data_IF_851268848234
#
_entry.id   IF_851268848234
#
_cell.length_a   1.000
_cell.length_b   1.000
_cell.length_c   1.000
_cell.angle_alpha   90.00
_cell.angle_beta   90.00
_cell.angle_gamma   90.00
#
_symmetry.space_group_name_H-M   'P 1'
#
loop_
_entity.id
_entity.type
_entity.pdbx_description
1 polymer ?
#
# COMPACT_ATOMS: atom_id res chain seq x y z
N UNK A 1 -49.05 -1.75 4.39
CA UNK A 1 -49.30 -1.48 3.61
C UNK A 1 -50.61 -0.04 3.84
N UNK A 2 -51.68 -0.34 4.51
CA UNK A 2 -52.72 -0.21 4.84
C UNK A 2 -52.95 0.17 6.32
N UNK A 3 -51.82 -0.58 7.09
CA UNK A 3 -51.02 0.17 8.39
C UNK A 3 -50.59 1.39 8.90
N UNK A 4 -49.56 0.94 7.84
CA UNK A 4 -48.31 2.28 7.99
C UNK A 4 -48.59 3.34 7.44
N UNK A 5 -49.84 3.74 6.27
CA UNK A 5 -50.82 4.70 5.82
C UNK A 5 -51.41 4.91 7.38
N UNK A 6 -52.08 4.41 7.84
CA UNK A 6 -53.17 4.73 9.19
C UNK A 6 -52.02 5.15 10.22
N UNK A 7 -51.05 4.75 10.09
CA UNK A 7 -49.95 4.72 11.55
C UNK A 7 -49.13 6.07 11.61
N UNK A 8 -49.18 6.76 9.88
CA UNK A 8 -48.45 8.20 9.10
C UNK A 8 -49.52 9.01 9.00
N UNK A 9 -50.81 8.51 8.96
CA UNK A 9 -51.65 9.55 9.18
C UNK A 9 -52.12 10.37 10.61
N UNK A 10 -52.14 9.69 11.65
CA UNK A 10 -52.34 9.37 13.03
C UNK A 10 -51.08 10.31 13.62
N UNK A 11 -49.83 9.99 13.42
CA UNK A 11 -48.83 10.48 13.96
C UNK A 11 -48.89 12.06 13.10
N UNK A 12 -49.02 12.37 11.83
CA UNK A 12 -49.31 13.56 11.30
C UNK A 12 -50.24 14.50 12.02
N UNK A 13 -51.38 13.83 12.58
CA UNK A 13 -52.73 14.23 12.69
C UNK A 13 -52.43 14.89 14.36
N UNK A 14 -51.26 14.24 15.12
CA UNK A 14 -50.40 14.04 16.26
C UNK A 14 -49.84 16.04 16.36
N UNK A 15 -48.88 15.64 15.36
CA UNK A 15 -48.06 16.98 15.32
C UNK A 15 -48.55 18.19 14.50
N UNK A 16 -49.64 18.06 14.04
CA UNK A 16 -50.23 19.51 13.45
C UNK A 16 -51.45 19.70 14.44
N UNK A 17 -51.52 19.79 15.67
CA UNK A 17 -51.79 20.32 16.94
C UNK A 17 -53.17 20.95 16.87
N UNK A 18 -53.61 21.37 15.44
CA UNK A 18 -54.75 22.30 15.25
C UNK A 18 -55.23 22.58 13.49
N UNK A 19 -55.91 21.54 13.20
CA UNK A 19 -56.44 21.25 12.32
C UNK A 19 -56.88 19.80 11.56
N UNK A 20 -58.54 19.30 12.17
CA UNK A 20 -59.77 18.12 11.84
C UNK A 20 -59.85 18.97 10.58
N UNK A 21 -59.24 20.00 10.01
CA UNK A 21 -60.14 20.83 9.24
C UNK A 21 -59.34 19.97 7.60
N UNK A 22 -59.58 19.07 7.63
CA UNK A 22 -59.35 18.34 5.90
C UNK A 22 -58.18 18.52 5.56
N UNK A 23 -57.73 17.12 5.62
CA UNK A 23 -56.48 16.89 4.90
C UNK A 23 -56.73 17.29 3.37
N UNK A 24 -56.35 18.08 2.26
CA UNK A 24 -56.34 18.09 1.11
C UNK A 24 -56.39 16.82 0.17
N UNK A 25 -57.30 16.77 -0.67
CA UNK A 25 -56.42 16.10 -1.67
C UNK A 25 -55.25 16.04 -1.84
N UNK A 26 -54.87 17.13 -2.40
CA UNK A 26 -53.17 17.45 -2.53
C UNK A 26 -52.15 16.99 -1.05
N UNK A 27 -52.72 16.93 -0.09
CA UNK A 27 -51.58 16.76 0.67
C UNK A 27 -51.64 15.15 1.07
N UNK A 28 -52.78 14.18 0.63
CA UNK A 28 -52.73 12.84 0.24
C UNK A 28 -51.95 12.84 -0.96
N UNK A 29 -51.63 13.46 -1.85
CA UNK A 29 -50.98 13.07 -2.66
C UNK A 29 -49.67 12.97 -2.72
N UNK A 30 -49.06 13.79 -1.73
CA UNK A 30 -47.62 14.52 -1.02
C UNK A 30 -47.47 13.10 -0.42
N UNK A 31 -48.39 12.58 0.42
CA UNK A 31 -48.11 11.27 1.23
C UNK A 31 -47.69 10.08 0.55
N UNK A 32 -48.78 9.84 -0.51
CA UNK A 32 -48.64 9.23 -1.55
C UNK A 32 -46.69 9.10 -2.34
N UNK A 33 -46.16 10.22 -2.67
CA UNK A 33 -45.22 10.62 -3.61
C UNK A 33 -44.19 10.56 -2.72
N UNK A 34 -43.78 11.11 -1.22
CA UNK A 34 -42.75 10.74 -0.58
C UNK A 34 -42.64 9.64 -0.24
N UNK A 35 -43.69 8.65 0.10
CA UNK A 35 -44.12 7.13 0.49
C UNK A 35 -42.77 6.20 -0.70
N UNK A 36 -43.38 6.66 -2.04
CA UNK A 36 -42.71 5.93 -3.11
C UNK A 36 -41.21 6.33 -3.31
N UNK A 37 -40.92 7.69 -3.31
CA UNK A 37 -39.47 7.75 -2.97
C UNK A 37 -38.67 7.27 -2.13
N UNK A 38 -39.23 7.25 -0.78
CA UNK A 38 -38.49 6.40 0.31
C UNK A 38 -38.52 4.88 -0.37
N UNK A 39 -39.47 4.41 -0.63
CA UNK A 39 -39.96 3.23 -0.93
C UNK A 39 -38.85 2.80 -1.86
N UNK A 40 -38.57 3.32 -2.95
CA UNK A 40 -37.33 3.47 -4.16
C UNK A 40 -36.09 3.46 -3.73
N UNK A 41 -35.87 4.23 -2.60
CA UNK A 41 -34.51 4.62 -2.18
C UNK A 41 -34.01 3.60 -1.50
N UNK A 42 -35.23 2.66 -0.53
CA UNK A 42 -34.71 1.79 0.57
C UNK A 42 -34.59 0.34 0.10
N UNK A 43 -35.46 0.31 -0.78
CA UNK A 43 -35.44 -0.91 -2.32
C UNK A 43 -34.52 -1.37 -2.82
N UNK A 44 -33.25 -0.32 -2.96
CA UNK A 44 -32.33 -0.35 -3.43
C UNK A 44 -31.13 -1.71 -2.90
N UNK A 45 -30.81 -2.84 -3.39
CA UNK A 45 -30.01 -3.63 -3.37
C UNK A 45 -28.45 -3.22 -2.96
N UNK A 46 -27.99 -2.12 -3.51
CA UNK A 46 -26.78 -1.87 -3.50
C UNK A 46 -26.34 -0.88 -1.89
N UNK A 47 -27.73 -0.62 -1.05
CA UNK A 47 -27.93 -0.03 0.36
C UNK A 47 -27.95 -1.05 1.41
N UNK A 48 -26.61 -1.27 2.39
CA UNK A 48 -26.36 -1.65 3.31
C UNK A 48 -27.34 -1.24 4.49
N UNK A 49 -27.29 -2.86 5.00
CA UNK A 49 -29.22 -2.65 6.13
C UNK A 49 -28.92 -1.86 7.03
N UNK A 50 -27.69 -1.29 7.65
CA UNK A 50 -27.24 0.19 8.60
C UNK A 50 -27.38 1.14 7.86
N UNK A 51 -27.11 1.73 6.89
CA UNK A 51 -27.83 3.19 5.99
C UNK A 51 -29.10 2.98 5.98
N UNK A 52 -29.65 2.17 5.13
CA UNK A 52 -31.11 1.75 4.80
C UNK A 52 -31.58 2.37 6.37
N UNK A 53 -31.32 1.65 7.88
CA UNK A 53 -32.23 2.16 8.43
C UNK A 53 -32.33 3.50 9.22
N UNK A 54 -30.98 4.15 8.86
CA UNK A 54 -30.58 5.37 9.21
C UNK A 54 -31.55 6.58 7.90
N UNK A 55 -31.31 6.05 6.43
CA UNK A 55 -32.50 6.67 5.89
C UNK A 55 -33.62 6.56 5.69
N UNK A 56 -34.15 5.48 6.62
CA UNK A 56 -35.80 5.74 6.56
C UNK A 56 -36.32 6.41 7.84
N UNK A 57 -35.27 6.67 8.61
CA UNK A 57 -35.85 7.82 9.93
C UNK A 57 -36.00 9.06 9.02
N UNK A 58 -35.53 9.45 7.76
CA UNK A 58 -35.73 10.74 7.01
C UNK A 58 -37.02 10.62 6.10
N UNK A 59 -38.04 9.61 6.46
CA UNK A 59 -39.29 9.43 5.62
C UNK A 59 -39.95 10.92 6.49
N UNK A 60 -40.34 10.71 7.46
CA UNK A 60 -41.05 11.89 8.48
C UNK A 60 -40.73 13.16 7.94
N UNK A 61 -39.09 13.69 8.21
CA UNK A 61 -38.96 15.34 7.59
C UNK A 61 -39.35 15.28 6.68
N UNK A 62 -38.75 15.02 5.64
CA UNK A 62 -38.85 15.20 4.04
C UNK A 62 -40.50 15.10 3.82
N UNK A 63 -41.40 14.13 4.55
CA UNK A 63 -42.80 14.17 4.38
C UNK A 63 -43.37 15.91 4.94
N UNK A 64 -42.72 16.29 5.69
CA UNK A 64 -43.25 17.87 6.45
C UNK A 64 -42.37 18.94 5.73
N UNK A 65 -41.46 18.90 4.49
CA UNK A 65 -40.61 19.64 4.03
C UNK A 65 -41.66 19.82 2.35
N UNK A 66 -42.11 18.49 2.67
CA UNK A 66 -43.21 18.38 1.26
C UNK A 66 -44.27 19.35 1.13
N UNK A 67 -44.54 19.37 2.53
CA UNK A 67 -46.14 19.79 2.96
C UNK A 67 -45.80 21.18 2.98
N UNK A 68 -44.56 21.85 3.43
CA UNK A 68 -44.09 23.17 3.34
C UNK A 68 -43.51 23.94 2.30
N UNK A 69 -42.93 23.20 1.59
CA UNK A 69 -42.58 23.38 0.17
C UNK A 69 -42.65 22.36 -0.67
N UNK A 70 -43.57 22.54 -1.78
CA UNK A 70 -44.31 22.05 -2.86
C UNK A 70 -43.03 21.77 -4.23
N UNK A 71 -41.86 23.13 -4.03
CA UNK A 71 -40.83 23.04 -4.94
C UNK A 71 -39.87 21.95 -4.28
N UNK A 72 -40.00 20.97 -3.21
CA UNK A 72 -39.31 19.88 -3.78
C UNK A 72 -39.15 18.81 -4.65
N UNK A 73 -40.51 18.64 -5.25
CA UNK A 73 -40.54 17.65 -5.95
C UNK A 73 -40.20 18.41 -7.80
N UNK A 74 -40.21 19.92 -7.84
CA UNK A 74 -40.40 20.40 -9.23
C UNK A 74 -38.90 20.55 -9.10
N UNK A 75 -38.07 21.27 -7.47
CA UNK A 75 -36.81 22.12 -8.80
C UNK A 75 -35.98 20.98 -7.73
N UNK A 76 -35.07 20.69 -8.68
CA UNK A 76 -33.87 19.42 -8.77
C UNK A 76 -32.95 19.67 -7.74
N UNK A 77 -32.52 20.99 -7.95
CA UNK A 77 -31.95 22.14 -7.08
C UNK A 77 -32.13 22.36 -5.59
N UNK A 78 -33.16 22.11 -4.73
CA UNK A 78 -33.78 21.93 -3.55
C UNK A 78 -32.45 21.39 -2.70
N UNK A 79 -32.87 22.17 -1.37
CA UNK A 79 -31.78 21.90 -0.69
C UNK A 79 -31.68 20.91 -0.24
N UNK A 80 -33.46 20.00 0.30
CA UNK A 80 -33.47 18.59 0.91
C UNK A 80 -33.58 17.62 -0.03
N UNK A 81 -33.68 17.80 -1.41
CA UNK A 81 -33.22 16.69 -2.40
C UNK A 81 -31.92 16.26 -2.64
N UNK A 82 -31.20 17.38 -2.88
CA UNK A 82 -29.64 17.28 -2.85
C UNK A 82 -28.80 16.69 -1.25
N UNK A 83 -29.31 17.04 -0.46
CA UNK A 83 -29.08 16.12 0.88
C UNK A 83 -29.37 15.08 0.71
N UNK A 84 -30.72 15.00 0.66
CA UNK A 84 -31.00 13.01 0.41
C UNK A 84 -30.01 12.35 -0.44
N UNK A 85 -30.22 13.21 -1.85
CA UNK A 85 -28.96 12.14 -3.04
C UNK A 85 -27.35 12.18 -2.68
N UNK A 86 -27.04 13.38 -1.99
CA UNK A 86 -25.86 13.29 -1.36
C UNK A 86 -25.76 11.87 -0.04
N UNK A 87 -26.72 11.85 0.64
CA UNK A 87 -26.50 10.96 1.79
C UNK A 87 -27.10 9.20 0.93
N UNK A 88 -27.63 9.13 -0.04
CA UNK A 88 -27.86 8.21 -0.71
C UNK A 88 -26.67 7.26 -1.34
N UNK A 89 -26.00 8.29 -2.35
CA UNK A 89 -24.54 8.50 -2.84
C UNK A 89 -23.63 7.82 -2.43
N UNK A 90 -23.46 8.40 -1.10
CA UNK A 90 -22.62 7.97 0.01
C UNK A 90 -22.72 6.93 0.96
N UNK A 91 -24.04 6.77 1.05
CA UNK A 91 -24.30 5.37 1.67
C UNK A 91 -24.10 4.04 0.73
N UNK A 92 -24.66 4.16 -0.98
CA UNK A 92 -24.79 2.90 -1.60
C UNK A 92 -23.09 2.49 -1.95
N UNK A 93 -21.90 3.40 -1.70
CA UNK A 93 -20.91 3.46 -1.81
C UNK A 93 -20.37 2.74 -0.53
N UNK A 94 -20.79 2.78 1.04
CA UNK A 94 -20.36 2.14 2.19
C UNK A 94 -20.42 0.88 2.20
N UNK A 95 -19.16 0.27 2.88
CA UNK A 95 -19.07 -0.86 3.11
C UNK A 95 -17.80 -1.31 4.26
N UNK A 96 -18.16 -2.00 5.06
CA UNK A 96 -17.25 -2.28 6.76
C UNK A 96 -15.72 -2.36 6.05
N UNK A 97 -15.78 -2.40 4.73
CA UNK A 97 -14.27 -2.60 4.42
C UNK A 97 -13.40 -1.33 4.00
N UNK A 98 -14.24 -0.53 3.94
CA UNK A 98 -13.96 0.52 3.08
C UNK A 98 -14.34 2.28 4.46
N UNK A 99 -14.96 1.43 5.14
CA UNK A 99 -14.84 2.31 6.30
C UNK A 99 -14.94 1.86 7.62
N UNK A 100 -14.01 0.89 8.50
CA UNK A 100 -13.10 0.14 9.18
C UNK A 100 -13.54 1.11 10.46
N UNK A 101 -13.34 2.13 10.81
CA UNK A 101 -14.04 3.46 11.80
C UNK A 101 -15.19 3.75 12.16
N UNK A 102 -16.09 3.44 11.44
CA UNK A 102 -17.23 4.17 10.88
C UNK A 102 -17.32 5.02 11.01
N UNK A 103 -16.49 5.86 10.17
CA UNK A 103 -16.51 7.56 10.64
C UNK A 103 -17.66 8.29 9.34
N UNK A 104 -17.63 7.41 8.45
CA UNK A 104 -18.97 7.68 7.33
C UNK A 104 -20.12 7.69 7.86
N UNK A 105 -20.33 6.18 8.39
CA UNK A 105 -21.94 5.65 9.27
C UNK A 105 -22.44 6.55 10.43
N UNK A 106 -21.20 7.32 11.09
CA UNK A 106 -21.00 8.47 12.18
C UNK A 106 -21.59 9.44 11.68
N UNK A 107 -21.07 9.97 10.79
CA UNK A 107 -21.51 11.55 9.80
C UNK A 107 -22.61 11.21 9.17
N UNK A 108 -23.42 10.05 9.13
CA UNK A 108 -24.56 10.22 8.26
C UNK A 108 -25.53 10.02 9.08
N UNK A 109 -25.07 9.37 10.30
CA UNK A 109 -26.24 9.21 11.35
C UNK A 109 -26.32 10.65 12.31
N UNK A 110 -25.22 11.36 12.22
CA UNK A 110 -25.28 13.01 12.86
C UNK A 110 -25.82 13.92 12.13
N UNK A 111 -25.95 13.78 10.76
CA UNK A 111 -26.66 14.40 9.85
C UNK A 111 -28.05 13.76 10.32
N UNK A 112 -28.89 12.74 10.09
CA UNK A 112 -30.22 12.28 10.06
C UNK A 112 -30.88 12.69 11.44
N UNK A 113 -29.64 12.72 12.71
CA UNK A 113 -30.48 12.84 14.23
C UNK A 113 -30.52 14.38 14.35
N UNK A 114 -29.67 15.37 13.75
CA UNK A 114 -29.97 16.86 13.10
C UNK A 114 -31.22 16.89 12.54
N UNK A 115 -31.62 16.34 11.65
CA UNK A 115 -32.58 16.58 11.10
C UNK A 115 -33.64 16.32 11.74
N UNK A 116 -34.00 15.05 12.65
CA UNK A 116 -35.02 14.71 12.98
C UNK A 116 -35.43 15.79 14.80
N UNK A 117 -34.10 16.47 15.26
CA UNK A 117 -33.93 16.92 16.04
C UNK A 117 -34.52 18.49 15.69
N UNK A 118 -33.55 18.99 14.90
CA UNK A 118 -33.60 20.53 14.62
C UNK A 118 -34.74 21.19 13.89
N UNK A 119 -35.20 20.28 13.02
CA UNK A 119 -36.17 20.23 12.14
C UNK A 119 -37.67 20.79 12.57
N UNK A 120 -38.11 22.19 12.50
CA UNK A 120 -39.28 22.90 12.73
C UNK A 120 -39.56 22.99 11.79
N UNK A 121 -39.50 24.51 11.07
CA UNK A 121 -40.34 24.93 9.49
C UNK A 121 -39.01 25.69 8.95
N UNK A 122 -37.59 25.40 9.30
CA UNK A 122 -36.56 26.66 8.62
C UNK A 122 -35.96 25.08 7.77
N UNK A 123 -35.98 25.23 6.26
CA UNK A 123 -35.75 24.83 5.17
C UNK A 123 -34.50 25.01 5.26
N UNK A 124 -33.64 26.17 5.82
CA UNK A 124 -32.24 26.32 5.76
C UNK A 124 -31.19 25.71 6.24
N UNK A 125 -32.00 24.64 7.30
CA UNK A 125 -31.28 23.68 7.79
C UNK A 125 -30.54 22.13 6.90
N UNK A 126 -31.00 22.11 5.86
CA UNK A 126 -30.78 21.47 4.62
C UNK A 126 -30.06 21.61 4.17
N UNK A 127 -29.57 23.21 3.57
CA UNK A 127 -28.53 23.79 3.24
C UNK A 127 -27.08 23.65 3.94
N UNK A 128 -27.72 23.73 5.55
CA UNK A 128 -26.49 23.35 6.25
C UNK A 128 -25.62 22.37 6.64
N UNK A 129 -26.82 21.28 6.76
CA UNK A 129 -26.27 19.88 6.79
C UNK A 129 -25.69 19.83 5.25
N UNK A 130 -26.11 20.02 4.31
CA UNK A 130 -25.89 19.56 3.19
C UNK A 130 -24.15 20.04 3.29
N UNK A 131 -23.96 21.71 3.21
CA UNK A 131 -22.80 21.95 3.10
C UNK A 131 -21.51 21.30 4.36
N UNK A 132 -21.93 20.97 5.53
CA UNK A 132 -21.40 20.21 6.71
C UNK A 132 -21.05 19.33 5.87
N UNK A 133 -21.98 18.13 5.07
CA UNK A 133 -21.81 16.78 5.07
C UNK A 133 -21.13 16.60 3.81
N UNK A 134 -21.06 17.85 3.21
CA UNK A 134 -20.12 17.60 1.71
C UNK A 134 -19.17 18.39 1.86
N UNK A 135 -18.60 18.95 2.83
CA UNK A 135 -16.99 19.03 3.58
C UNK A 135 -16.52 17.54 4.09
N UNK A 136 -17.29 16.96 5.24
CA UNK A 136 -16.59 15.85 5.60
C UNK A 136 -16.66 14.81 4.63
N UNK A 137 -17.32 14.86 3.65
CA UNK A 137 -17.38 13.32 2.06
C UNK A 137 -16.22 14.32 1.47
N UNK A 138 -15.77 15.24 1.07
CA UNK A 138 -14.49 15.28 0.49
C UNK A 138 -12.89 15.34 1.17
N UNK A 139 -13.69 15.59 2.78
CA UNK A 139 -11.99 14.72 3.54
C UNK A 139 -11.82 13.48 3.54
N UNK A 140 -13.19 12.89 3.20
CA UNK A 140 -13.11 11.54 3.95
C UNK A 140 -12.04 10.81 1.81
N UNK A 141 -12.57 11.19 1.06
CA UNK A 141 -12.10 11.13 -0.28
C UNK A 141 -10.80 11.39 -0.50
N UNK A 142 -9.97 12.31 0.02
CA UNK A 142 -8.62 12.84 -0.34
C UNK A 142 -8.32 11.77 1.03
N UNK A 143 -8.93 11.55 2.25
CA UNK A 143 -7.69 10.52 2.56
C UNK A 143 -7.78 9.36 2.38
N UNK A 144 -8.97 9.12 1.45
CA UNK A 144 -9.06 7.32 0.60
C UNK A 144 -7.37 7.41 -0.29
N UNK A 145 -7.44 8.53 -1.52
CA UNK A 145 -6.97 8.79 -2.37
C UNK A 145 -5.52 8.47 -1.91
N UNK A 146 -5.01 9.59 -0.79
CA UNK A 146 -3.33 9.30 -0.48
C UNK A 146 -2.95 8.07 0.31
N UNK A 147 -4.16 7.11 0.77
CA UNK A 147 -3.99 5.75 1.28
C UNK A 147 -3.85 4.83 0.42
N UNK A 148 -4.65 4.74 -1.21
CA UNK A 148 -4.59 4.24 -2.19
C UNK A 148 -3.10 4.66 -2.82
N UNK A 149 -2.83 6.11 -2.79
CA UNK A 149 -1.43 6.19 -3.45
C UNK A 149 -0.32 5.54 -3.16
N UNK A 150 -0.32 5.95 -1.27
CA UNK A 150 0.36 5.10 -0.46
C UNK A 150 1.08 3.70 -0.84
N UNK A 151 0.02 3.12 -0.51
CA UNK A 151 -0.39 1.83 -1.05
C UNK A 151 0.15 1.07 -2.54
N UNK A 152 -0.33 1.93 -3.51
CA UNK A 152 0.20 1.53 -4.72
C UNK A 152 2.09 2.12 -4.78
N UNK A 153 2.58 2.83 -4.80
CA UNK A 153 3.72 3.17 -4.42
C UNK A 153 4.37 1.98 -4.09
N UNK A 154 3.59 1.50 -2.24
CA UNK A 154 4.34 0.64 -1.83
C UNK A 154 4.15 -0.78 -2.55
N UNK A 155 3.31 -0.91 -3.07
CA UNK A 155 3.36 -2.21 -3.92
C UNK A 155 4.53 -2.06 -5.13
N UNK A 156 4.63 -1.30 -5.70
CA UNK A 156 5.61 -1.19 -7.08
C UNK A 156 7.07 -0.81 -6.50
N UNK A 157 6.75 -0.60 -4.86
CA UNK A 157 8.68 -0.70 -4.95
C UNK A 157 9.10 -1.79 -4.09
N UNK A 158 8.23 -3.05 -3.68
CA UNK A 158 8.20 -4.56 -3.31
C UNK A 158 8.79 -4.99 -4.49
N UNK A 159 7.84 -4.80 -5.56
CA UNK A 159 7.45 -5.17 -7.01
C UNK A 159 9.40 -4.89 -7.57
N UNK A 160 9.67 -3.63 -7.87
CA UNK A 160 10.87 -3.37 -7.80
C UNK A 160 12.06 -4.14 -7.16
N UNK A 161 11.96 -4.26 -6.50
CA UNK A 161 13.13 -4.53 -5.40
C UNK A 161 12.64 -6.38 -5.57
N UNK A 162 12.07 -6.62 -5.81
CA UNK A 162 11.91 -8.54 -5.79
C UNK A 162 12.63 -8.54 -7.34
N UNK A 163 11.76 -7.80 -8.13
CA UNK A 163 12.74 -8.33 -9.90
C UNK A 163 14.07 -7.35 -9.88
N UNK A 164 14.83 -7.03 -9.27
CA UNK A 164 16.34 -6.69 -9.13
C UNK A 164 17.14 -7.46 -8.31
N UNK A 165 16.45 -8.08 -7.36
CA UNK A 165 16.97 -8.99 -6.34
C UNK A 165 17.15 -10.37 -7.54
N UNK A 166 15.89 -10.54 -8.26
CA UNK A 166 15.74 -11.84 -9.10
C UNK A 166 16.68 -11.91 -10.28
N UNK A 167 16.94 -10.34 -10.99
CA UNK A 167 18.24 -9.85 -11.77
C UNK A 167 19.57 -10.43 -11.27
N UNK A 168 20.05 -9.58 -10.28
CA UNK A 168 20.99 -9.73 -9.74
C UNK A 168 21.82 -11.01 -9.30
N UNK A 169 20.35 -12.10 -9.28
CA UNK A 169 20.74 -13.42 -8.46
C UNK A 169 21.02 -14.09 -9.58
N UNK A 170 20.35 -14.07 -10.75
CA UNK A 170 20.46 -14.97 -12.44
C UNK A 170 21.90 -14.50 -12.84
N UNK A 171 22.60 -12.86 -12.82
CA UNK A 171 23.18 -12.55 -13.51
C UNK A 171 24.68 -12.76 -11.98
N UNK A 172 24.96 -12.93 -11.27
CA UNK A 172 25.32 -14.11 -10.42
C UNK A 172 25.91 -15.53 -10.47
N UNK A 173 24.23 -15.99 -10.61
CA UNK A 173 24.74 -17.50 -11.04
C UNK A 173 24.96 -17.73 -12.51
N UNK A 174 24.80 -16.67 -13.59
CA UNK A 174 25.38 -17.12 -15.00
C UNK A 174 26.85 -17.02 -15.13
N UNK A 175 27.04 -15.84 -14.33
CA UNK A 175 28.68 -15.64 -13.68
C UNK A 175 29.24 -17.14 -13.49
N UNK A 176 28.38 -17.78 -12.41
CA UNK A 176 29.44 -18.72 -11.92
C UNK A 176 29.30 -20.48 -12.62
N UNK A 177 28.25 -20.34 -13.68
CA UNK A 177 28.23 -21.62 -14.36
C UNK A 177 28.88 -22.38 -14.81
N UNK A 178 29.72 -21.83 -15.42
CA UNK A 178 30.80 -22.38 -15.98
C UNK A 178 32.39 -22.61 -15.32
N UNK A 179 32.31 -22.22 -14.24
CA UNK A 179 33.30 -21.81 -13.43
C UNK A 179 33.39 -22.41 -12.06
N UNK A 180 34.33 -22.96 -11.44
CA UNK A 180 34.07 -23.68 -10.06
C UNK A 180 35.33 -22.91 -8.80
N UNK A 181 34.83 -21.45 -8.41
CA UNK A 181 35.97 -20.93 -7.75
C UNK A 181 35.87 -21.07 -6.32
N UNK A 182 36.81 -20.62 -5.42
CA UNK A 182 36.92 -20.93 -4.37
C UNK A 182 36.29 -20.70 -3.40
N UNK A 183 35.17 -21.71 -2.14
CA UNK A 183 34.22 -21.15 -1.63
C UNK A 183 33.85 -19.55 -1.34
N UNK A 184 34.93 -19.12 -0.80
CA UNK A 184 35.17 -17.58 -0.47
C UNK A 184 34.74 -16.75 -1.30
N UNK A 185 35.25 -16.79 -2.50
CA UNK A 185 35.21 -16.24 -3.99
C UNK A 185 33.18 -16.70 -4.03
N UNK A 186 32.90 -18.17 -4.18
CA UNK A 186 31.53 -17.70 -4.44
C UNK A 186 30.67 -17.52 -3.61
N UNK A 187 30.76 -17.14 -2.18
CA UNK A 187 30.29 -16.34 -0.80
C UNK A 187 30.04 -14.81 -1.62
N UNK A 188 31.12 -14.12 -1.68
CA UNK A 188 31.26 -12.93 -1.94
C UNK A 188 30.48 -12.79 -3.14
N UNK A 189 30.26 -13.17 -3.98
CA UNK A 189 29.53 -12.88 -5.41
C UNK A 189 28.12 -13.04 -4.88
N UNK A 190 28.03 -14.33 -4.28
CA UNK A 190 26.42 -15.00 -3.99
C UNK A 190 25.67 -13.85 -3.18
N UNK A 191 26.52 -12.82 -2.01
CA UNK A 191 25.55 -12.50 -0.93
C UNK A 191 26.33 -11.24 -0.80
N UNK A 192 26.96 -10.44 -0.26
CA UNK A 192 27.41 -9.24 -0.88
C UNK A 192 27.73 -8.03 -1.71
N UNK A 193 28.48 -8.92 -3.04
CA UNK A 193 28.06 -8.27 -4.09
C UNK A 193 26.77 -8.16 -4.67
N UNK A 194 26.22 -9.81 -4.44
CA UNK A 194 24.61 -10.01 -4.73
C UNK A 194 23.88 -8.78 -4.44
N UNK A 195 23.83 -8.03 -3.30
CA UNK A 195 23.41 -7.23 -2.53
C UNK A 195 24.09 -5.86 -3.17
N UNK A 196 25.15 -5.40 -3.26
CA UNK A 196 25.33 -4.48 -4.42
C UNK A 196 24.78 -4.25 -5.52
N UNK A 197 24.74 -5.46 -6.16
CA UNK A 197 24.22 -5.20 -7.84
C UNK A 197 22.80 -4.87 -7.66
N UNK A 198 21.97 -5.43 -6.77
CA UNK A 198 20.52 -4.79 -6.58
C UNK A 198 20.22 -3.33 -6.44
N UNK A 199 21.54 -2.83 -5.25
CA UNK A 199 21.18 -1.21 -4.91
C UNK A 199 21.99 -0.49 -6.21
N UNK A 200 22.84 -1.02 -7.05
CA UNK A 200 23.05 -0.77 -8.36
C UNK A 200 22.11 -0.37 -9.67
N UNK A 201 21.49 -1.84 -9.26
CA UNK A 201 19.77 -2.23 -10.68
C UNK A 201 18.62 -1.03 -9.78
N UNK A 202 18.38 -0.71 -8.70
CA UNK A 202 17.41 0.27 -7.94
C UNK A 202 17.66 1.55 -8.29
N UNK A 203 18.61 1.91 -8.18
CA UNK A 203 19.34 3.35 -7.92
C UNK A 203 19.84 3.97 -9.56
N UNK A 204 20.41 3.42 -10.66
CA UNK A 204 20.90 3.63 -11.85
C UNK A 204 20.35 2.54 -12.84
N UNK A 205 19.98 1.34 -12.75
CA UNK A 205 19.45 0.84 -13.78
C UNK A 205 20.28 -0.20 -14.67
N UNK A 206 19.69 -1.26 -14.99
CA UNK A 206 20.52 -2.41 -15.52
C UNK A 206 21.32 -1.68 -17.12
N UNK A 207 20.42 -0.83 -17.56
CA UNK A 207 21.63 -0.21 -18.48
C UNK A 207 22.68 1.03 -18.33
N UNK A 208 22.32 0.80 -16.58
CA UNK A 208 24.12 2.14 -16.67
C UNK A 208 25.48 1.86 -16.36
N UNK A 209 26.41 2.51 -16.84
CA UNK A 209 27.39 2.05 -16.61
C UNK A 209 27.95 1.66 -15.31
N UNK A 210 27.68 1.71 -14.46
CA UNK A 210 27.91 1.27 -12.93
C UNK A 210 27.36 -0.20 -13.28
N UNK A 211 26.35 -0.88 -13.63
CA UNK A 211 26.05 -1.90 -13.43
C UNK A 211 27.34 -2.92 -14.39
N UNK A 212 27.16 -2.40 -15.49
CA UNK A 212 28.36 -3.26 -16.74
C UNK A 212 29.28 -3.14 -16.13
N UNK A 213 30.50 -2.34 -15.13
CA UNK A 213 31.02 -2.21 -14.23
C UNK A 213 31.56 -3.20 -13.14
N UNK A 214 30.57 -3.47 -12.45
CA UNK A 214 29.77 -4.69 -11.25
C UNK A 214 30.03 -5.57 -11.89
N UNK A 215 29.07 -5.98 -13.22
CA UNK A 215 29.46 -7.58 -14.21
C UNK A 215 30.85 -7.35 -14.39
N UNK A 216 31.57 -6.45 -15.05
CA UNK A 216 32.77 -6.71 -15.32
C UNK A 216 33.99 -7.02 -14.35
N UNK A 217 33.76 -6.67 -13.19
CA UNK A 217 34.39 -6.64 -12.01
C UNK A 217 34.51 -8.13 -11.79
N UNK A 218 32.63 -8.76 -11.54
CA UNK A 218 32.82 -10.37 -11.61
C UNK A 218 33.63 -11.03 -12.25
N UNK A 219 33.92 -10.85 -14.18
CA UNK A 219 34.76 -11.33 -14.70
C UNK A 219 36.05 -11.55 -14.57
N UNK A 220 36.29 -10.62 -14.14
CA UNK A 220 37.83 -10.09 -13.78
C UNK A 220 38.38 -10.93 -12.55
N UNK A 221 36.92 -11.06 -11.86
CA UNK A 221 37.15 -11.64 -10.42
C UNK A 221 37.56 -13.36 -10.78
N UNK A 222 36.63 -13.13 -11.56
CA UNK A 222 36.21 -15.13 -11.66
C UNK A 222 37.81 -15.20 -12.57
N UNK A 223 38.35 -14.39 -13.29
CA UNK A 223 39.28 -14.67 -14.69
C UNK A 223 40.43 -14.98 -13.91
N UNK A 224 40.78 -14.11 -12.64
CA UNK A 224 41.61 -13.98 -11.57
C UNK A 224 42.17 -15.47 -10.70
N UNK A 225 41.05 -16.35 -10.83
CA UNK A 225 41.49 -17.36 -10.14
C UNK A 225 41.14 -19.01 -10.93
N UNK A 226 41.00 -18.64 -12.43
CA UNK A 226 41.43 -19.35 -13.27
C UNK A 226 43.15 -19.93 -13.39
N UNK A 227 43.39 -21.27 -13.60
CA UNK A 227 44.92 -21.42 -14.00
C UNK A 227 45.53 -20.62 -15.09
N UNK A 228 46.81 -19.71 -14.67
CA UNK A 228 47.73 -19.30 -15.41
C UNK A 228 49.26 -19.68 -16.00
N UNK A 229 48.79 -20.57 -17.14
CA UNK A 229 49.97 -21.33 -17.46
C UNK A 229 51.48 -20.79 -17.86
N UNK A 230 51.59 -19.29 -18.03
CA UNK A 230 52.47 -18.69 -19.05
C UNK A 230 52.43 -17.02 -18.24
N UNK A 231 53.91 -16.92 -18.44
CA UNK A 231 53.99 -16.04 -17.47
C UNK A 231 53.59 -14.22 -17.94
N UNK A 232 52.64 -14.08 -19.05
CA UNK A 232 52.18 -12.27 -19.33
C UNK A 232 51.06 -12.81 -18.57
N UNK A 233 50.24 -13.63 -18.40
CA UNK A 233 49.09 -14.11 -17.90
C UNK A 233 49.19 -13.30 -15.99
N UNK A 234 50.34 -14.18 -15.78
CA UNK A 234 51.13 -13.39 -14.19
C UNK A 234 51.15 -12.39 -13.96
N UNK A 235 52.15 -11.99 -15.26
CA UNK A 235 52.36 -10.03 -15.17
C UNK A 235 50.76 -9.30 -15.02
N UNK A 236 49.59 -10.06 -15.91
CA UNK A 236 48.40 -9.29 -16.20
C UNK A 236 47.87 -9.62 -14.85
N UNK A 237 48.04 -11.02 -13.95
CA UNK A 237 47.06 -10.84 -12.90
C UNK A 237 47.83 -9.42 -11.55
N UNK A 238 48.59 -9.64 -11.82
CA UNK A 238 49.65 -8.45 -11.04
C UNK A 238 49.22 -7.15 -11.11
N UNK A 239 48.83 -6.89 -12.42
CA UNK A 239 48.19 -6.10 -12.48
C UNK A 239 47.31 -5.34 -12.68
N UNK A 240 46.11 -6.84 -12.36
CA UNK A 240 44.41 -6.40 -12.46
C UNK A 240 44.28 -6.47 -10.72
N UNK A 241 45.08 -6.89 -9.51
CA UNK A 241 44.93 -7.05 -8.81
C UNK A 241 44.57 -5.59 -7.73
N UNK A 242 44.91 -4.61 -7.95
CA UNK A 242 44.90 -3.21 -7.18
C UNK A 242 43.80 -2.89 -7.58
N UNK A 243 43.46 -2.85 -9.36
CA UNK A 243 41.70 -2.67 -9.63
C UNK A 243 40.64 -3.09 -8.79
N UNK A 244 40.92 -4.70 -9.04
CA UNK A 244 40.10 -5.63 -8.17
C UNK A 244 39.79 -5.26 -6.70
N UNK A 245 40.58 -4.87 -5.85
CA UNK A 245 40.53 -4.38 -4.75
C UNK A 245 40.03 -3.29 -4.51
N UNK A 246 40.23 -2.45 -5.37
CA UNK A 246 39.65 -0.54 -5.25
C UNK A 246 37.84 -1.19 -5.32
N UNK A 247 37.77 -2.03 -6.22
CA UNK A 247 36.29 -1.85 -7.00
C UNK A 247 35.97 -2.39 -5.81
N UNK A 248 36.40 -3.48 -5.56
CA UNK A 248 35.60 -4.29 -4.25
C UNK A 248 35.20 -3.24 -3.29
N UNK A 249 36.23 -2.68 -2.56
CA UNK A 249 35.97 -1.63 -1.72
C UNK A 249 35.01 -1.14 -1.83
N UNK A 250 35.16 -0.49 -2.93
CA UNK A 250 33.78 0.63 -3.33
C UNK A 250 32.53 0.05 -3.21
N UNK A 251 32.67 -1.14 -3.80
CA UNK A 251 31.30 -1.81 -4.18
C UNK A 251 30.75 -2.44 -2.55
N UNK A 252 31.77 -3.18 -1.84
CA UNK A 252 31.25 -3.46 -0.87
C UNK A 252 31.20 -2.11 0.30
N UNK A 253 31.80 -0.66 0.45
CA UNK A 253 31.54 0.19 0.96
C UNK A 253 29.70 0.76 0.53
N UNK A 254 29.37 0.52 -0.31
CA UNK A 254 27.80 0.70 -0.69
C UNK A 254 26.64 -0.37 -0.15
N UNK A 255 27.00 -0.81 -0.20
CA UNK A 255 26.34 -2.03 0.89
C UNK A 255 26.29 -2.16 2.35
N UNK A 256 27.08 -1.20 3.24
CA UNK A 256 26.99 -0.76 4.33
C UNK A 256 27.77 -1.63 5.31
N UNK A 257 28.85 -2.80 4.52
CA UNK A 257 29.72 -3.44 4.78
C UNK A 257 30.23 -2.27 5.83
N UNK A 258 30.81 -2.98 7.08
CA UNK A 258 31.81 -2.88 8.08
C UNK A 258 33.19 -2.67 7.40
N UNK A 259 33.87 -1.60 7.63
CA UNK A 259 35.21 -1.53 7.32
C UNK A 259 36.38 -2.73 7.88
N UNK A 260 36.33 -3.51 9.32
CA UNK A 260 36.62 -4.48 9.50
C UNK A 260 36.17 -5.64 8.66
N UNK A 261 35.01 -5.99 8.02
CA UNK A 261 34.71 -7.04 7.55
C UNK A 261 35.31 -7.35 6.37
N UNK A 262 35.40 -5.71 5.63
CA UNK A 262 36.08 -6.07 4.43
C UNK A 262 37.50 -5.79 4.46
N UNK A 263 38.28 -5.55 5.23
CA UNK A 263 39.65 -5.90 5.26
C UNK A 263 40.06 -7.31 5.46
N UNK A 264 39.41 -8.09 6.34
CA UNK A 264 39.45 -9.38 6.66
C UNK A 264 38.81 -10.41 4.98
N UNK A 265 37.79 -10.10 4.39
CA UNK A 265 37.89 -10.32 3.28
C UNK A 265 39.03 -10.63 2.39
N UNK A 266 39.84 -8.82 2.36
CA UNK A 266 40.81 -8.89 1.33
C UNK A 266 41.65 -9.70 1.81
N UNK A 267 42.38 -9.75 3.00
CA UNK A 267 43.21 -10.32 3.54
C UNK A 267 42.66 -12.11 3.42
N UNK A 268 41.94 -12.56 3.42
CA UNK A 268 41.52 -13.93 2.99
C UNK A 268 41.80 -14.42 1.40
N UNK A 269 40.74 -13.26 0.54
CA UNK A 269 41.85 -13.07 -0.97
C UNK A 269 42.91 -13.30 -1.59
N UNK A 270 43.54 -12.15 -0.70
CA UNK A 270 44.83 -12.09 -0.70
C UNK A 270 45.99 -13.42 -0.54
N UNK A 271 45.40 -14.08 0.39
CA UNK A 271 45.62 -15.61 0.67
C UNK A 271 45.67 -16.06 -0.44
N UNK A 272 44.98 -16.32 -0.83
CA UNK A 272 44.21 -17.63 -1.86
C UNK A 272 44.86 -17.13 -3.48
N UNK A 273 45.14 -15.53 -3.57
CA UNK A 273 46.16 -15.41 -4.90
C UNK A 273 47.49 -15.63 -4.38
N UNK A 274 48.37 -15.86 -3.53
CA UNK A 274 49.86 -16.35 -3.46
C UNK A 274 50.14 -17.61 -3.71
N UNK A 275 49.60 -18.47 -3.55
CA UNK A 275 50.15 -19.52 -4.41
C UNK A 275 49.87 -19.85 -5.98
N UNK A 276 48.72 -18.94 -6.30
CA UNK A 276 48.92 -19.04 -7.91
C UNK A 276 49.81 -17.46 -8.64
N UNK A 277 50.44 -16.95 -7.56
CA UNK A 277 51.53 -15.51 -7.93
C UNK A 277 52.94 -16.75 -8.03
N UNK A 278 52.99 -17.77 -7.79
CA UNK A 278 54.28 -18.51 -7.16
C UNK A 278 54.95 -17.90 -6.21
N UNK A 279 53.99 -17.37 -5.07
CA UNK A 279 54.86 -16.85 -4.14
C UNK A 279 54.47 -17.87 -2.77
N UNK A 280 55.76 -17.88 -1.89
CA UNK A 280 55.32 -18.89 -0.79
C UNK A 280 54.40 -18.78 -0.06
N UNK A 281 53.93 -19.83 0.65
CA UNK A 281 52.33 -19.50 1.12
C UNK A 281 53.42 -18.96 2.86
N UNK A 282 52.31 -17.81 3.38
CA UNK A 282 52.90 -17.55 4.56
C UNK A 282 52.19 -18.68 5.98
N UNK A 283 52.90 -18.68 6.78
CA UNK A 283 52.44 -19.51 7.60
C UNK A 283 51.12 -19.67 7.97
N UNK A 284 50.64 -20.51 8.98
CA UNK A 284 49.16 -20.98 8.87
C UNK A 284 48.44 -20.31 9.60
N UNK A 285 47.68 -19.75 8.79
CA UNK A 285 46.36 -18.57 9.33
C UNK A 285 45.97 -19.60 10.77
N UNK A 286 45.94 -19.77 12.00
CA UNK A 286 45.39 -20.22 12.64
C UNK A 286 43.52 -20.51 13.09
N UNK A 287 43.51 -21.42 12.25
CA UNK A 287 42.21 -22.01 11.96
C UNK A 287 42.19 -23.41 13.38
N UNK A 288 40.64 -22.92 14.18
CA UNK A 288 40.30 -23.25 15.38
C UNK A 288 39.13 -22.64 15.96
N UNK A 289 39.02 -21.23 16.08
CA UNK A 289 38.18 -20.89 17.11
C UNK A 289 36.67 -20.16 16.25
N UNK A 290 36.23 -20.16 14.68
CA UNK A 290 35.88 -19.42 14.13
C UNK A 290 34.19 -20.22 13.55
N UNK A 291 34.38 -21.31 14.02
CA UNK A 291 33.41 -22.21 13.60
C UNK A 291 32.13 -21.92 14.51
N UNK A 292 32.36 -21.43 15.56
CA UNK A 292 31.25 -21.16 16.44
C UNK A 292 30.69 -19.43 16.54
N UNK A 293 31.50 -18.55 15.70
CA UNK A 293 31.39 -17.13 15.80
C UNK A 293 30.21 -17.06 14.64
N UNK A 294 30.61 -17.51 13.40
CA UNK A 294 30.01 -17.62 11.91
C UNK A 294 28.41 -18.19 12.04
N UNK A 295 27.82 -18.46 12.95
CA UNK A 295 26.69 -19.05 13.57
C UNK A 295 26.01 -17.64 14.38
N UNK A 296 27.06 -16.99 14.89
CA UNK A 296 26.06 -15.59 15.52
C UNK A 296 25.96 -14.51 14.82
N UNK A 297 26.94 -14.44 13.34
CA UNK A 297 26.12 -13.12 12.53
C UNK A 297 25.32 -13.86 11.73
N UNK A 298 24.99 -15.05 11.51
CA UNK A 298 23.66 -15.24 10.43
C UNK A 298 22.49 -15.49 11.20
N UNK A 299 22.49 -14.98 12.87
CA UNK A 299 21.32 -15.04 13.60
C UNK A 299 20.95 -13.08 13.71
N UNK A 300 21.60 -12.41 13.82
CA UNK A 300 21.44 -10.83 13.76
C UNK A 300 20.82 -10.12 12.20
N UNK A 301 21.39 -11.04 11.31
CA UNK A 301 20.73 -10.66 9.72
C UNK A 301 19.44 -11.37 9.91
N UNK A 302 19.15 -12.54 9.85
CA UNK A 302 18.08 -13.55 10.06
C UNK A 302 16.76 -12.39 10.32
N UNK A 303 16.67 -11.06 11.29
CA UNK A 303 16.29 -10.38 12.02
C UNK A 303 15.75 -9.52 10.98
N UNK A 304 15.94 -8.97 9.89
CA UNK A 304 15.67 -8.15 8.75
C UNK A 304 14.98 -8.73 7.98
N UNK A 305 14.58 -10.01 7.87
CA UNK A 305 13.76 -10.62 6.93
C UNK A 305 12.50 -10.90 7.46
N UNK A 306 11.25 -10.56 7.25
CA UNK A 306 10.22 -11.23 7.57
C UNK A 306 9.78 -12.17 6.86
N UNK A 307 9.28 -13.30 7.71
CA UNK A 307 9.25 -15.08 7.25
C UNK A 307 8.60 -15.35 5.77
N UNK A 308 8.82 -16.17 4.79
CA UNK A 308 8.38 -16.82 3.75
C UNK A 308 6.88 -16.53 3.51
N UNK A 309 6.27 -16.15 2.80
CA UNK A 309 5.09 -16.67 2.45
C UNK A 309 4.69 -18.14 2.18
N UNK A 310 4.37 -18.99 2.99
CA UNK A 310 3.53 -19.82 2.38
C UNK A 310 3.03 -19.93 1.17
N UNK A 311 2.41 -20.50 0.57
CA UNK A 311 1.17 -20.34 -0.42
C UNK A 311 0.13 -21.11 0.42
N UNK A 312 -1.15 -20.31 0.26
CA UNK A 312 -2.21 -21.11 0.95
C UNK A 312 -2.54 -21.99 0.13
N UNK A 313 -2.86 -22.70 0.80
CA UNK A 313 -3.61 -24.06 0.05
C UNK A 313 -5.54 -23.79 -0.38
N UNK A 314 -5.61 -24.10 -1.21
CA UNK A 314 -6.89 -23.87 -1.87
C UNK A 314 -8.28 -24.47 -1.65
#
# INVERSE_FOLDING_TARGET
>A
MRHVKADLLDQVSRISGQARARVSEADEDTIDLVSMLFEFILQDRNLPTEMQALLARLQIPYLKVAILDRRLFAQRAHPARRLLDTLADAAKGWSRESDPDLRLLGDVRAVVERLLQDFDDDIGVFERLLREFGAQLETHRKRAELTELRAAEAARGREKLEHARRSAANAVLDHLQDQNPPQLVRSLLTRPWANYLVLVLLRQGAASPEYRAALHFMDDLLWSFTPKPDAASRQRLHALLPELERSLRQGLATVALQEPDQNRLLEQLNALYRPLLGEAPAGPVANAADATRARRADQDIETALPPALEPEPV
#
